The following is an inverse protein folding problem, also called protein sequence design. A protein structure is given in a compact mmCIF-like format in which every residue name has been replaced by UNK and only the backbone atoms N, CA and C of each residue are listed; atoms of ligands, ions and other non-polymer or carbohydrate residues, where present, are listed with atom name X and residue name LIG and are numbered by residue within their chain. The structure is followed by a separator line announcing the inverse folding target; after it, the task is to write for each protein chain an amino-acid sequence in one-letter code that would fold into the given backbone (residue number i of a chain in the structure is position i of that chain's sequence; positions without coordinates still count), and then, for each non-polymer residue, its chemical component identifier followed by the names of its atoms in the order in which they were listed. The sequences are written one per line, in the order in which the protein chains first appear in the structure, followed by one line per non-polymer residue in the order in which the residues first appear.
data_IF_560667695312
#
_entry.id   IF_560667695312
#
_cell.length_a   1.000
_cell.length_b   1.000
_cell.length_c   1.000
_cell.angle_alpha   90.00
_cell.angle_beta   90.00
_cell.angle_gamma   90.00
#
_symmetry.space_group_name_H-M   'P 1'
#
loop_
_entity.id
_entity.type
_entity.pdbx_description
1 polymer ?
#
# COMPACT_ATOMS: atom_id res chain seq x y z
N UNK A 1 -5.02 -21.20 3.30
CA UNK A 1 -5.76 -20.56 4.01
C UNK A 1 -4.81 -20.62 5.14
N UNK A 2 -4.51 -19.52 5.76
CA UNK A 2 -3.89 -19.36 7.29
C UNK A 2 -4.96 -19.45 8.58
N UNK A 3 -5.18 -20.86 8.64
CA UNK A 3 -5.90 -21.58 9.72
C UNK A 3 -5.89 -21.33 11.51
N UNK A 4 -5.21 -19.76 11.42
CA UNK A 4 -4.70 -18.91 12.26
C UNK A 4 -5.37 -18.02 13.46
N UNK A 5 -6.71 -17.38 12.45
CA UNK A 5 -7.13 -16.07 12.69
C UNK A 5 -8.52 -15.96 13.24
N UNK A 6 -9.15 -17.26 13.42
CA UNK A 6 -10.57 -17.15 14.17
C UNK A 6 -10.64 -17.07 15.34
N UNK A 7 -11.00 -16.11 15.76
CA UNK A 7 -11.28 -15.58 16.87
C UNK A 7 -12.78 -16.60 17.25
N UNK A 8 -12.80 -17.30 18.53
CA UNK A 8 -14.49 -17.93 18.58
C UNK A 8 -14.94 -17.24 19.74
N UNK A 9 -13.94 -16.60 20.35
CA UNK A 9 -14.89 -15.67 21.35
C UNK A 9 -15.61 -14.61 20.74
N UNK A 10 -15.80 -13.94 20.00
CA UNK A 10 -16.42 -12.84 19.47
C UNK A 10 -16.77 -13.28 17.60
N UNK A 11 -18.02 -14.03 17.86
CA UNK A 11 -18.51 -14.05 16.25
C UNK A 11 -18.85 -12.91 14.87
N UNK A 12 -19.12 -11.95 15.53
CA UNK A 12 -19.33 -10.68 14.80
C UNK A 12 -17.70 -10.29 14.00
N UNK A 13 -16.58 -11.11 14.68
CA UNK A 13 -15.38 -10.18 14.44
C UNK A 13 -15.01 -11.38 12.81
N UNK A 14 -14.97 -13.40 13.27
CA UNK A 14 -15.00 -13.71 12.75
C UNK A 14 -15.68 -13.80 11.18
N UNK A 15 -17.30 -13.31 11.25
CA UNK A 15 -17.65 -13.42 10.18
C UNK A 15 -17.30 -12.19 9.58
N UNK A 16 -16.94 -10.83 10.22
CA UNK A 16 -16.40 -9.82 9.58
C UNK A 16 -15.24 -10.08 8.60
N UNK A 17 -14.22 -10.65 9.31
CA UNK A 17 -12.77 -11.46 8.70
C UNK A 17 -13.20 -12.42 7.62
N UNK A 18 -13.86 -13.92 7.41
CA UNK A 18 -14.35 -14.62 6.72
C UNK A 18 -15.34 -14.19 5.67
N UNK A 19 -15.82 -12.47 5.75
CA UNK A 19 -16.52 -12.03 4.59
C UNK A 19 -16.10 -11.24 4.07
N UNK A 20 -14.69 -10.20 4.41
CA UNK A 20 -13.98 -9.13 4.29
C UNK A 20 -12.48 -9.80 3.24
N UNK A 21 -11.88 -10.43 4.37
CA UNK A 21 -10.64 -11.00 3.83
C UNK A 21 -9.66 -9.62 4.08
N UNK A 22 -9.71 -8.94 4.90
CA UNK A 22 -8.96 -7.60 4.71
C UNK A 22 -7.95 -7.59 5.74
N UNK A 23 -6.66 -7.22 4.70
CA UNK A 23 -5.71 -6.80 5.13
C UNK A 23 -5.01 -5.19 5.24
N UNK A 24 -3.51 -5.24 5.97
CA UNK A 24 -3.29 -3.70 6.29
C UNK A 24 -1.62 -3.53 5.35
N UNK A 25 -1.77 -3.61 4.16
CA UNK A 25 -0.25 -3.34 3.86
C UNK A 25 0.31 -2.03 4.18
N UNK A 26 1.20 -1.64 5.02
CA UNK A 26 2.21 -0.13 4.83
C UNK A 26 3.45 -0.08 5.08
N UNK A 27 4.07 0.78 4.19
CA UNK A 27 5.45 1.01 4.16
C UNK A 27 5.82 1.29 5.69
N UNK A 28 6.89 1.82 5.56
CA UNK A 28 8.29 2.28 6.57
C UNK A 28 9.12 2.83 5.99
N UNK A 29 10.03 3.63 6.30
CA UNK A 29 11.53 3.88 6.09
C UNK A 29 11.23 5.43 5.30
N UNK A 30 10.23 6.47 4.55
CA UNK A 30 9.89 7.33 3.83
C UNK A 30 10.82 8.19 3.84
N UNK A 31 11.03 8.73 5.09
CA UNK A 31 11.98 9.82 5.22
C UNK A 31 13.39 8.84 5.33
N UNK A 32 13.69 8.18 6.04
CA UNK A 32 15.65 7.42 5.75
C UNK A 32 15.77 7.42 4.16
N UNK A 33 14.79 6.84 3.02
CA UNK A 33 14.97 6.70 1.79
C UNK A 33 15.01 8.38 1.24
N UNK A 34 14.52 9.24 1.22
CA UNK A 34 14.36 10.50 1.15
C UNK A 34 15.50 11.06 0.94
N UNK A 35 16.06 11.01 2.39
CA UNK A 35 17.44 11.39 2.79
C UNK A 35 18.37 10.65 2.36
N UNK A 36 18.52 9.43 2.18
CA UNK A 36 19.38 8.87 1.65
C UNK A 36 19.89 9.34 0.32
N UNK A 37 18.47 9.68 -0.89
CA UNK A 37 18.52 10.43 -1.75
C UNK A 37 18.76 11.23 -2.17
N UNK A 38 18.71 12.13 -1.33
CA UNK A 38 19.08 13.52 -0.80
C UNK A 38 18.21 14.70 -1.16
N UNK A 39 16.81 13.76 -0.95
CA UNK A 39 15.52 14.26 -1.33
C UNK A 39 14.83 15.13 -0.15
N UNK A 40 14.65 16.31 0.01
CA UNK A 40 14.24 16.69 1.23
C UNK A 40 12.77 16.30 1.43
N UNK A 41 12.66 15.96 2.52
CA UNK A 41 10.87 15.59 3.30
C UNK A 41 9.93 16.63 2.89
N UNK A 42 8.86 16.26 2.35
CA UNK A 42 7.90 17.59 1.84
C UNK A 42 8.06 18.39 0.46
N UNK A 43 9.30 18.25 0.30
CA UNK A 43 9.79 18.84 -1.15
C UNK A 43 8.65 18.19 -2.58
N UNK A 44 8.50 18.82 -3.54
CA UNK A 44 8.00 18.61 -4.82
C UNK A 44 8.85 17.06 -5.13
N UNK A 45 9.58 16.87 -5.39
CA UNK A 45 10.19 15.37 -5.42
C UNK A 45 10.00 14.46 -4.51
N UNK A 46 9.76 14.38 -3.08
CA UNK A 46 9.21 14.18 -2.04
C UNK A 46 8.10 13.59 -2.37
N UNK A 47 7.25 14.58 -2.62
CA UNK A 47 5.80 14.39 -2.96
C UNK A 47 5.39 13.37 -4.32
N UNK A 48 6.06 13.66 -5.23
CA UNK A 48 6.55 13.11 -6.52
C UNK A 48 6.93 11.58 -6.31
N UNK A 49 7.69 11.42 -5.67
CA UNK A 49 8.25 9.89 -5.44
C UNK A 49 7.28 9.32 -4.55
N UNK A 50 6.81 9.56 -3.30
CA UNK A 50 5.50 9.22 -2.65
C UNK A 50 4.32 8.64 -3.54
N UNK A 51 3.92 9.74 -4.11
CA UNK A 51 2.68 9.18 -4.89
C UNK A 51 2.73 8.54 -6.51
N UNK A 52 4.05 8.12 -6.62
CA UNK A 52 4.32 6.87 -7.83
C UNK A 52 5.07 5.87 -7.29
N UNK A 53 5.45 5.92 -5.91
CA UNK A 53 5.44 5.03 -5.13
C UNK A 53 4.58 4.36 -4.79
N UNK A 54 3.29 4.84 -4.16
CA UNK A 54 2.02 4.28 -3.35
C UNK A 54 1.27 3.92 -4.16
N UNK A 55 0.91 4.12 -5.51
CA UNK A 55 0.30 3.90 -7.00
C UNK A 55 1.25 2.87 -6.90
N UNK A 56 2.06 2.46 -7.67
CA UNK A 56 2.57 1.38 -8.13
C UNK A 56 2.94 0.34 -6.94
N UNK A 57 2.91 0.38 -5.84
CA UNK A 57 2.19 -0.54 -4.87
C UNK A 57 0.85 -0.89 -4.66
N UNK A 58 0.50 -0.42 -4.76
CA UNK A 58 -1.48 -0.39 -4.99
C UNK A 58 -1.71 -1.25 -6.07
N UNK A 59 -1.01 -0.93 -7.71
CA UNK A 59 -1.30 -1.88 -8.36
C UNK A 59 -0.67 -3.55 -8.43
N UNK A 60 0.35 -3.15 -7.70
CA UNK A 60 0.87 -4.52 -7.33
C UNK A 60 -0.24 -5.67 -6.38
N UNK A 61 -0.89 -4.74 -5.36
CA UNK A 61 -1.18 -5.45 -4.42
C UNK A 61 -2.87 -6.10 -5.02
N UNK A 62 -3.61 -4.89 -5.61
CA UNK A 62 -4.53 -5.34 -6.22
C UNK A 62 -4.65 -6.64 -7.63
N UNK A 63 -3.21 -6.67 -8.00
CA UNK A 63 -2.81 -7.72 -8.71
C UNK A 63 -2.61 -8.94 -8.04
N UNK A 64 -2.21 -8.65 -7.02
CA UNK A 64 -2.17 -9.98 -5.96
C UNK A 64 -3.59 -10.54 -5.53
N UNK A 65 -4.43 -9.52 -5.06
CA UNK A 65 -5.44 -9.71 -4.51
C UNK A 65 -6.55 -10.39 -5.68
N UNK A 66 -6.34 -9.67 -6.56
CA UNK A 66 -7.00 -10.60 -7.81
C UNK A 66 -6.58 -11.78 -8.05
N UNK A 67 -5.20 -11.76 -8.55
CA UNK A 67 -4.81 -13.32 -8.43
C UNK A 67 -5.41 -14.52 -7.58
N UNK A 68 -5.27 -13.97 -6.46
CA UNK A 68 -5.78 -14.88 -5.21
C UNK A 68 -7.25 -15.69 -5.15
N UNK A 69 -8.17 -14.16 -5.82
CA UNK A 69 -9.62 -14.22 -5.81
C UNK A 69 -10.20 -15.71 -7.30
N UNK A 70 -9.02 -15.61 -8.30
CA UNK A 70 -8.94 -16.52 -9.27
C UNK A 70 -8.40 -18.02 -8.63
N UNK A 71 -7.73 -17.68 -7.96
CA UNK A 71 -6.84 -19.28 -7.70
C UNK A 71 -7.63 -19.99 -6.72
N UNK A 72 -8.57 -19.20 -5.98
CA UNK A 72 -9.70 -19.46 -5.22
C UNK A 72 -11.23 -19.82 -5.47
N UNK A 73 -11.33 -19.04 -6.58
CA UNK A 73 -12.83 -19.04 -7.42
C UNK A 73 -13.43 -18.44 -6.74
N UNK A 74 -13.37 -16.94 -5.52
CA UNK A 74 -14.00 -16.45 -5.28
C UNK A 74 -13.41 -15.03 -4.62
N UNK A 75 -14.46 -13.69 -4.87
CA UNK A 75 -13.81 -12.86 -4.28
C UNK A 75 -14.74 -12.64 -3.06
N UNK A 76 -14.17 -11.18 -1.94
CA UNK A 76 -15.13 -11.09 -0.44
C UNK A 76 -16.39 -11.25 -1.32
N UNK A 77 -16.59 -10.99 0.02
CA UNK A 77 -18.39 -11.49 0.23
C UNK A 77 -19.12 -10.41 -0.47
N UNK A 78 -18.59 -9.03 -0.31
CA UNK A 78 -19.70 -7.91 -0.73
C UNK A 78 -19.00 -7.26 -1.81
N UNK A 79 -17.95 -8.43 -2.77
CA UNK A 79 -17.85 -7.79 -3.92
C UNK A 79 -18.51 -7.18 -4.50
N UNK A 80 -19.66 -7.64 -5.39
CA UNK A 80 -20.66 -7.11 -6.13
C UNK A 80 -20.98 -5.56 -5.91
N UNK A 81 -21.29 -5.27 -5.04
CA UNK A 81 -21.98 -4.19 -4.54
C UNK A 81 -21.08 -2.65 -4.09
N UNK A 82 -19.78 -3.35 -4.22
CA UNK A 82 -18.67 -2.46 -3.93
C UNK A 82 -18.13 -1.65 -4.99
N UNK A 83 -17.67 -0.32 -4.88
CA UNK A 83 -17.06 0.27 -6.20
C UNK A 83 -16.20 0.13 -6.70
N UNK A 84 -15.13 -1.44 -6.88
CA UNK A 84 -14.88 -2.34 -7.40
C UNK A 84 -15.30 -3.13 -8.84
N UNK A 85 -16.69 -2.89 -8.68
CA UNK A 85 -17.42 -4.17 -9.24
C UNK A 85 -18.57 -3.08 -10.22
N UNK A 86 -18.29 -1.90 -10.04
CA UNK A 86 -19.04 -1.03 -10.85
C UNK A 86 -18.66 -1.04 -12.30
N UNK A 87 -18.90 -0.91 -13.49
CA UNK A 87 -19.12 -0.77 -14.98
C UNK A 87 -17.61 -0.10 -15.13
N UNK A 88 -16.67 -0.19 -15.62
CA UNK A 88 -15.57 1.35 -15.94
C UNK A 88 -16.26 2.39 -16.79
N UNK A 89 -15.65 3.82 -15.97
CA UNK A 89 -16.58 4.81 -16.18
C UNK A 89 -17.88 5.16 -15.56
N UNK A 90 -17.87 4.05 -15.04
CA UNK A 90 -19.43 4.34 -14.37
C UNK A 90 -19.13 4.29 -12.45
N UNK A 91 -17.64 5.32 -12.37
CA UNK A 91 -18.08 5.79 -10.61
C UNK A 91 -16.91 4.51 -10.43
N UNK A 92 -16.57 3.64 -11.01
CA UNK A 92 -15.55 2.13 -10.55
C UNK A 92 -14.48 2.86 -9.95
N UNK A 93 -13.76 2.39 -9.54
CA UNK A 93 -12.84 2.84 -8.04
C UNK A 93 -11.36 2.84 -8.64
N UNK A 94 -11.38 2.34 -10.20
CA UNK A 94 -10.31 2.81 -11.12
C UNK A 94 -10.19 3.49 -12.02
N UNK A 95 -11.55 3.85 -11.93
CA UNK A 95 -11.06 4.89 -13.46
C UNK A 95 -10.57 6.52 -13.05
N UNK A 96 -9.94 6.04 -11.98
CA UNK A 96 -9.18 7.47 -11.28
C UNK A 96 -7.43 7.10 -12.26
N UNK A 97 -7.42 6.05 -12.57
CA UNK A 97 -6.03 5.72 -13.09
C UNK A 97 -6.77 5.54 -14.52
N UNK A 98 -7.24 5.52 -15.10
CA UNK A 98 -8.03 5.40 -16.43
C UNK A 98 -8.17 6.33 -17.56
N UNK A 99 -8.92 7.70 -16.64
CA UNK A 99 -9.26 8.49 -16.95
C UNK A 99 -8.87 9.85 -17.73
N UNK A 100 -7.69 9.83 -17.25
CA UNK A 100 -6.96 10.84 -17.58
C UNK A 100 -6.60 12.13 -16.42
N UNK A 101 -7.46 11.51 -15.31
CA UNK A 101 -7.47 13.02 -13.99
C UNK A 101 -6.73 12.92 -13.73
N UNK A 102 -5.54 12.07 -13.65
CA UNK A 102 -4.08 12.04 -12.83
C UNK A 102 -2.99 11.43 -13.44
N UNK A 103 -2.17 11.88 -13.77
CA UNK A 103 -0.59 11.52 -13.88
C UNK A 103 -0.58 10.63 -13.31
N UNK A 104 0.08 9.31 -14.15
CA UNK A 104 0.50 8.27 -13.84
C UNK A 104 2.27 7.69 -14.12
N UNK A 105 3.07 9.10 -14.54
CA UNK A 105 4.19 9.52 -14.88
C UNK A 105 4.67 10.55 -13.74
N UNK A 106 5.96 10.33 -13.50
CA UNK A 106 6.53 11.34 -12.06
C UNK A 106 6.88 12.14 -13.13
N UNK A 107 6.66 13.51 -12.44
CA UNK A 107 6.60 15.13 -12.73
C UNK A 107 7.80 15.36 -12.82
N UNK A 108 8.54 14.41 -12.05
CA UNK A 108 10.13 15.15 -11.67
C UNK A 108 11.15 14.22 -12.20
N UNK A 109 12.13 14.72 -12.96
CA UNK A 109 13.48 13.68 -13.82
C UNK A 109 14.22 13.11 -12.47
N UNK A 110 14.39 13.76 -11.10
CA UNK A 110 15.01 12.95 -10.59
C UNK A 110 14.03 11.89 -9.81
N UNK A 111 12.90 12.03 -10.20
CA UNK A 111 12.02 10.38 -9.37
C UNK A 111 11.93 9.49 -10.27
N UNK A 112 12.14 9.77 -12.01
CA UNK A 112 11.67 9.15 -12.70
C UNK A 112 13.27 8.31 -13.02
N UNK A 113 14.66 8.82 -12.93
CA UNK A 113 16.11 8.40 -12.42
C UNK A 113 16.06 7.57 -11.60
N UNK A 114 15.32 7.69 -10.24
CA UNK A 114 15.01 7.10 -9.53
C UNK A 114 14.33 5.47 -9.54
N UNK A 115 13.35 5.63 -10.05
CA UNK A 115 12.69 4.36 -10.41
C UNK A 115 13.31 3.63 -11.77
N UNK A 116 14.04 4.04 -12.66
CA UNK A 116 15.34 3.75 -13.71
C UNK A 116 16.43 3.04 -12.96
N UNK A 117 17.22 3.36 -11.81
CA UNK A 117 18.18 3.55 -10.82
C UNK A 117 17.80 1.48 -10.45
N UNK A 118 16.24 1.44 -9.93
CA UNK A 118 16.02 0.58 -9.45
C UNK A 118 15.25 -0.43 -9.55
N UNK A 119 15.07 -0.23 -11.50
CA UNK A 119 14.90 -1.11 -12.14
C UNK A 119 12.96 -1.25 -11.62
N UNK A 120 12.47 -0.43 -11.47
CA UNK A 120 11.33 -0.83 -10.87
C UNK A 120 10.27 0.13 -12.04
N UNK A 121 9.33 -1.02 -12.80
CA UNK A 121 8.80 -0.08 -14.25
C UNK A 121 7.59 0.39 -13.04
N UNK A 122 6.77 1.53 -13.21
CA UNK A 122 5.56 2.74 -13.07
C UNK A 122 4.24 1.87 -13.76
N UNK A 123 3.26 1.60 -13.75
CA UNK A 123 2.34 0.66 -14.25
C UNK A 123 2.02 1.90 -15.14
N UNK A 124 1.34 1.45 -16.32
CA UNK A 124 0.51 2.01 -17.09
C UNK A 124 -0.43 2.59 -17.28
N UNK A 125 -1.22 3.57 -18.02
CA UNK A 125 -2.77 3.53 -18.04
C UNK A 125 -3.21 2.26 -18.66
N UNK A 126 -3.19 1.37 -19.50
CA UNK A 126 -2.96 0.17 -20.37
C UNK A 126 -3.15 -0.82 -19.07
N UNK A 127 -1.98 -0.94 -18.51
CA UNK A 127 -2.34 -1.99 -17.43
C UNK A 127 -2.99 -1.58 -16.26
N UNK A 128 -3.13 -0.48 -15.91
CA UNK A 128 -4.47 -0.30 -15.08
C UNK A 128 -5.83 -0.64 -16.17
N UNK A 129 -6.38 -0.10 -17.28
CA UNK A 129 -7.03 -1.05 -17.77
C UNK A 129 -7.47 -2.12 -17.94
N UNK A 130 -6.08 -2.88 -17.69
CA UNK A 130 -6.23 -4.78 -18.24
C UNK A 130 -6.66 -5.20 -16.61
N UNK A 131 -5.96 -4.45 -15.74
CA UNK A 131 -6.14 -4.88 -14.56
C UNK A 131 -7.69 -4.72 -14.29
N UNK A 132 -8.36 -3.36 -14.57
CA UNK A 132 -9.44 -2.94 -14.17
C UNK A 132 -10.90 -4.29 -14.92
N UNK A 133 -10.68 -4.71 -16.02
CA UNK A 133 -10.61 -5.12 -17.01
C UNK A 133 -11.53 -6.69 -16.11
N UNK A 134 -9.91 -7.46 -15.58
CA UNK A 134 -10.01 -8.47 -14.84
C UNK A 134 -10.81 -8.77 -13.43
N UNK A 135 -10.34 -7.59 -12.90
CA UNK A 135 -11.30 -7.54 -11.56
C UNK A 135 -12.71 -7.00 -12.12
N UNK A 136 -13.57 -6.47 -12.42
CA UNK A 136 -14.83 -6.62 -12.94
C UNK A 136 -15.39 -8.10 -13.23
N UNK A 137 -14.48 -8.70 -14.27
CA UNK A 137 -14.75 -10.03 -14.10
C UNK A 137 -14.43 -11.13 -13.20
N UNK A 138 -13.56 -11.28 -12.52
CA UNK A 138 -13.19 -12.46 -11.48
C UNK A 138 -12.82 -11.87 -9.95
N UNK A 139 -13.41 -10.54 -9.75
CA UNK A 139 -13.45 -9.51 -8.36
C UNK A 139 -11.69 -9.75 -7.87
N UNK A 140 -11.88 -8.96 -6.57
CA UNK A 140 -10.63 -9.66 -5.65
C UNK A 140 -10.61 -9.95 -4.51
N UNK A 141 -9.83 -10.80 -3.62
CA UNK A 141 -9.89 -11.47 -2.66
C UNK A 141 -9.77 -10.74 -1.35
N UNK A 142 -9.54 -9.42 -1.12
CA UNK A 142 -9.12 -8.58 -0.34
C UNK A 142 -9.77 -7.63 -0.35
N UNK A 143 -11.27 -7.04 0.39
CA UNK A 143 -11.90 -5.77 0.57
C UNK A 143 -11.10 -4.70 0.69
N UNK A 144 -10.05 -4.69 1.66
CA UNK A 144 -9.01 -4.00 2.38
C UNK A 144 -7.80 -4.27 2.08
N UNK A 145 -7.12 -3.48 1.23
CA UNK A 145 -5.77 -4.20 0.66
C UNK A 145 -4.14 -3.18 1.68
N UNK A 146 -4.37 -1.90 1.62
CA UNK A 146 -3.21 -0.94 2.46
C UNK A 146 -3.95 -0.01 3.50
N UNK A 147 -3.25 -0.18 4.77
CA UNK A 147 -3.23 0.43 5.65
C UNK A 147 -1.52 0.81 6.47
N UNK A 148 -1.34 2.16 6.73
CA UNK A 148 -0.42 2.95 6.84
C UNK A 148 -0.71 2.95 8.38
N UNK A 149 -0.21 1.96 9.78
CA UNK A 149 0.12 2.48 10.90
C UNK A 149 0.83 3.02 11.31
N UNK A 150 1.13 3.63 12.23
CA UNK A 150 2.54 3.90 13.11
C UNK A 150 3.27 2.24 13.50
N UNK A 151 4.40 2.78 13.13
CA UNK A 151 5.29 1.27 13.61
C UNK A 151 6.21 1.74 14.79
N UNK A 152 5.90 0.89 15.87
CA UNK A 152 6.63 0.99 17.04
C UNK A 152 7.84 0.74 16.73
N UNK A 153 8.03 0.15 18.00
CA UNK A 153 9.83 -0.82 18.23
C UNK A 153 10.23 -2.07 17.35
N UNK A 154 9.37 -2.40 15.91
CA UNK A 154 9.72 -3.27 15.07
C UNK A 154 10.59 -2.25 14.33
N UNK A 155 10.03 -0.66 13.98
CA UNK A 155 11.20 -0.04 12.91
C UNK A 155 12.65 0.11 13.42
N UNK A 156 12.47 -0.15 14.85
CA UNK A 156 14.31 -0.08 15.04
C UNK A 156 15.11 -1.63 14.82
N UNK A 157 14.16 -2.77 15.04
CA UNK A 157 14.67 -4.00 14.43
C UNK A 157 15.14 -3.85 12.81
N UNK A 158 14.11 -3.32 12.15
CA UNK A 158 13.96 -3.07 11.05
C UNK A 158 15.14 -2.05 10.16
N UNK A 159 15.87 -0.97 11.00
CA UNK A 159 16.61 -0.28 11.42
C UNK A 159 15.97 1.22 10.04
N UNK A 160 14.79 1.07 10.36
CA UNK A 160 13.72 2.35 9.64
C UNK A 160 13.13 3.36 10.17
N UNK A 161 12.68 4.56 9.32
CA UNK A 161 12.25 5.71 10.49
C UNK A 161 10.71 5.15 10.54
N UNK A 162 10.34 5.70 11.67
CA UNK A 162 8.51 5.35 11.72
C UNK A 162 7.78 5.94 10.54
N UNK A 163 7.09 4.94 10.00
CA UNK A 163 5.80 5.04 9.21
C UNK A 163 6.38 5.58 7.81
N UNK A 164 5.62 6.54 7.26
CA UNK A 164 5.67 7.60 6.43
C UNK A 164 6.31 9.04 6.87
N UNK A 165 6.58 9.10 8.18
CA UNK A 165 6.62 10.33 8.50
C UNK A 165 8.04 10.85 8.87
N UNK A 166 8.16 12.24 8.83
CA UNK A 166 9.50 12.74 9.34
C UNK A 166 9.79 12.17 10.99
N UNK A 167 11.23 12.37 10.78
CA UNK A 167 12.14 11.52 12.59
C UNK A 167 11.29 12.56 13.40
N UNK A 168 11.38 11.70 14.83
CA UNK A 168 10.84 13.13 15.51
C UNK A 168 12.73 13.71 16.19
N UNK A 169 13.56 12.81 16.08
CA UNK A 169 14.80 13.38 16.41
C UNK A 169 15.47 12.78 15.20
N UNK A 170 17.37 13.26 15.35
CA UNK A 170 18.18 12.84 14.80
C UNK A 170 18.90 11.57 15.57
N UNK A 171 18.46 11.68 17.07
CA UNK A 171 18.95 10.90 17.53
C UNK A 171 18.10 10.25 18.81
N UNK A 172 16.77 8.99 18.65
CA UNK A 172 15.91 9.14 19.56
C UNK A 172 16.22 8.60 20.59
N UNK A 173 15.41 9.28 21.75
CA UNK A 173 15.80 9.16 23.25
C UNK A 173 14.56 8.27 23.89
N UNK A 174 14.72 6.85 24.39
CA UNK A 174 13.62 5.85 24.77
C UNK A 174 13.77 5.75 26.67
N UNK A 175 12.96 6.15 26.99
CA UNK A 175 13.44 5.38 28.56
C UNK A 175 13.17 4.06 28.93
N UNK A 176 13.99 2.78 28.62
CA UNK A 176 13.76 1.64 28.61
C UNK A 176 15.42 1.30 29.29
N UNK A 177 15.02 0.10 30.25
CA UNK A 177 15.65 -0.55 31.17
C UNK A 177 16.58 0.07 32.20
N UNK A 178 17.47 -0.83 32.65
CA UNK A 178 17.98 -0.42 34.25
C UNK A 178 18.66 0.93 34.16
N UNK A 179 19.10 1.78 32.81
CA UNK A 179 19.98 2.73 32.82
C UNK A 179 19.01 3.56 32.23
N UNK A 180 18.32 3.64 32.65
CA UNK A 180 16.74 4.58 32.29
C UNK A 180 16.75 5.28 30.83
N UNK A 181 17.61 4.95 29.73
CA UNK A 181 17.92 5.47 28.50
C UNK A 181 18.00 4.57 28.00
N UNK A 182 18.06 4.55 26.52
CA UNK A 182 18.34 3.77 25.25
C UNK A 182 17.97 4.81 24.31
N UNK A 183 19.63 4.78 23.35
CA UNK A 183 19.91 5.93 22.57
C UNK A 183 19.21 4.88 20.95
N UNK A 184 18.32 5.56 20.12
CA UNK A 184 18.36 4.89 19.16
C UNK A 184 18.37 5.93 17.69
#
# INVERSE_FOLDING_TARGET
MAPHTTVEAVPPSTRGNDGGHAIGLGPMNLHGFLAREGIHYGSEEGLDFTDMYFMTVAYHAYRASHQIAVDRGHAFATFARSAYAKPAGQGNYFDKYTDGRRALEPRTERVRAIFDKYGIEIPSVEDWRELQAQIIRDGIYNQNLQAIPPTGSISYINHSTSSILPIPAKIEIRKEGKIGRVYY
#
